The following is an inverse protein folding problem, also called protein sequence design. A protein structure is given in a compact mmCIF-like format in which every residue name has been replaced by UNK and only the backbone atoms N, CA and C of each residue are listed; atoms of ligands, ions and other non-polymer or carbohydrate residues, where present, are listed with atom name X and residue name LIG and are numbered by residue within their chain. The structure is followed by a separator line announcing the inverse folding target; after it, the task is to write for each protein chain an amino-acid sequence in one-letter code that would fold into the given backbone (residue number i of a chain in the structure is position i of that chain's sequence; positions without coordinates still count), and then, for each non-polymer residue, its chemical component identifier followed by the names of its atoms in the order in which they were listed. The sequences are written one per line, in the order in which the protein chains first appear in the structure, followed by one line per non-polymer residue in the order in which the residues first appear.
data_IF_287356795072
#
_entry.id   IF_287356795072
#
_cell.length_a   1.000
_cell.length_b   1.000
_cell.length_c   1.000
_cell.angle_alpha   90.00
_cell.angle_beta   90.00
_cell.angle_gamma   90.00
#
_symmetry.space_group_name_H-M   'P 1'
#
loop_
_entity.id
_entity.type
_entity.pdbx_description
1 polymer ?
#
# COMPACT_ATOMS: atom_id res chain seq x y z
N UNK A 1 -44.09 -28.67 0.24
CA UNK A 1 -43.20 -28.76 -0.27
C UNK A 1 -42.07 -29.79 0.64
N UNK A 2 -41.81 -30.47 -0.10
CA UNK A 2 -40.96 -31.62 0.75
C UNK A 2 -39.52 -30.81 0.99
N UNK A 3 -39.19 -31.06 2.30
CA UNK A 3 -37.87 -30.31 2.80
C UNK A 3 -36.51 -30.14 2.22
N UNK A 4 -36.48 -31.16 1.76
CA UNK A 4 -35.15 -31.63 0.78
C UNK A 4 -35.62 -30.30 -0.46
N UNK A 5 -36.71 -30.19 -1.04
CA UNK A 5 -36.40 -28.98 -1.91
C UNK A 5 -36.30 -27.93 -1.52
N UNK A 6 -36.51 -27.61 -0.22
CA UNK A 6 -36.64 -26.23 0.33
C UNK A 6 -35.26 -25.96 1.00
N UNK A 7 -33.94 -26.91 1.15
CA UNK A 7 -32.69 -26.88 1.11
C UNK A 7 -32.02 -26.88 -0.36
N UNK A 8 -32.61 -27.61 -1.12
CA UNK A 8 -31.74 -26.67 -2.49
C UNK A 8 -32.06 -25.63 -3.07
N UNK A 9 -32.84 -25.04 -2.46
CA UNK A 9 -33.19 -23.89 -2.78
C UNK A 9 -32.60 -22.59 -2.46
N UNK A 10 -32.65 -23.10 -0.86
CA UNK A 10 -31.35 -22.18 0.04
C UNK A 10 -29.85 -22.43 0.09
N UNK A 11 -29.72 -24.02 -0.75
CA UNK A 11 -28.24 -23.81 -1.41
C UNK A 11 -28.03 -22.64 -2.46
N UNK A 12 -29.29 -22.99 -3.55
CA UNK A 12 -28.31 -22.34 -4.57
C UNK A 12 -29.28 -20.86 -5.06
N UNK A 13 -29.70 -20.17 -4.22
CA UNK A 13 -29.86 -19.03 -3.55
C UNK A 13 -28.05 -18.53 -2.81
N UNK A 14 -27.32 -19.04 -1.82
CA UNK A 14 -26.41 -18.94 -1.22
C UNK A 14 -25.09 -19.11 -2.06
N UNK A 15 -25.28 -20.00 -3.20
CA UNK A 15 -24.04 -19.68 -4.29
C UNK A 15 -24.84 -18.64 -5.49
N UNK A 16 -25.64 -18.21 -5.37
CA UNK A 16 -25.84 -17.36 -6.32
C UNK A 16 -25.30 -15.47 -5.71
N UNK A 17 -25.63 -15.53 -4.14
CA UNK A 17 -25.36 -13.95 -3.70
C UNK A 17 -23.78 -14.68 -3.44
N UNK A 18 -22.88 -15.60 -3.63
CA UNK A 18 -21.95 -15.42 -2.88
C UNK A 18 -20.65 -15.32 -4.54
N UNK A 19 -21.72 -16.10 -5.15
CA UNK A 19 -20.91 -15.39 -6.82
C UNK A 19 -21.18 -14.00 -7.37
N UNK A 20 -22.15 -13.40 -6.80
CA UNK A 20 -22.10 -12.01 -7.03
C UNK A 20 -21.81 -11.18 -6.42
N UNK A 21 -20.68 -11.36 -4.82
CA UNK A 21 -20.29 -10.60 -3.98
C UNK A 21 -18.75 -10.89 -5.06
N UNK A 22 -18.87 -12.15 -5.20
CA UNK A 22 -17.22 -12.54 -5.66
C UNK A 22 -16.95 -11.37 -7.01
N UNK A 23 -18.06 -11.47 -8.03
CA UNK A 23 -18.10 -10.46 -8.74
C UNK A 23 -17.76 -9.07 -8.54
N UNK A 24 -18.37 -8.70 -7.43
CA UNK A 24 -18.46 -7.36 -7.28
C UNK A 24 -17.59 -7.14 -6.35
N UNK A 25 -16.14 -7.62 -6.12
CA UNK A 25 -15.21 -7.73 -5.34
C UNK A 25 -14.34 -7.81 -6.86
N UNK A 26 -14.23 -8.67 -7.52
CA UNK A 26 -13.31 -8.47 -8.51
C UNK A 26 -13.63 -7.42 -9.44
N UNK A 27 -15.04 -6.62 -9.95
CA UNK A 27 -15.42 -5.29 -10.93
C UNK A 27 -14.17 -4.12 -9.76
N UNK A 28 -14.37 -4.35 -8.34
CA UNK A 28 -13.47 -2.94 -7.79
C UNK A 28 -11.83 -3.21 -7.74
N UNK A 29 -12.05 -3.83 -7.93
CA UNK A 29 -9.91 -4.30 -8.41
C UNK A 29 -9.80 -4.21 -9.58
N UNK A 30 -10.58 -4.11 -10.52
CA UNK A 30 -10.70 -3.66 -11.82
C UNK A 30 -10.31 -2.15 -12.07
N UNK A 31 -11.66 -1.71 -11.60
CA UNK A 31 -11.20 0.17 -11.11
C UNK A 31 -10.21 0.45 -11.08
N UNK A 32 -9.38 -0.02 -9.80
CA UNK A 32 -8.21 0.41 -9.65
C UNK A 32 -6.86 -0.06 -10.65
N UNK A 33 -7.00 -0.74 -11.24
CA UNK A 33 -6.59 -1.26 -12.20
C UNK A 33 -6.20 -0.48 -13.70
N UNK A 34 -7.28 0.03 -14.11
CA UNK A 34 -8.08 0.31 -15.30
C UNK A 34 -6.66 1.55 -15.72
N UNK A 35 -6.01 0.86 -17.02
CA UNK A 35 -5.07 1.81 -17.42
C UNK A 35 -5.82 3.03 -18.93
N UNK A 36 -7.48 2.81 -19.10
CA UNK A 36 -7.72 3.16 -20.40
C UNK A 36 -7.81 4.92 -20.33
N UNK A 37 -7.41 5.36 -21.28
CA UNK A 37 -7.52 6.69 -20.92
C UNK A 37 -6.19 7.79 -20.15
N UNK A 38 -5.21 7.17 -20.05
CA UNK A 38 -4.33 7.70 -18.87
C UNK A 38 -3.58 8.51 -19.76
N UNK A 39 -3.05 9.74 -19.86
CA UNK A 39 -1.86 10.46 -20.02
C UNK A 39 -0.93 11.07 -19.53
N UNK A 40 0.24 10.13 -19.21
CA UNK A 40 1.44 10.18 -18.19
C UNK A 40 1.85 11.90 -18.19
N UNK A 41 1.65 12.59 -19.01
CA UNK A 41 1.64 14.17 -19.65
C UNK A 41 1.11 15.20 -18.40
N UNK A 42 -0.05 14.85 -18.27
CA UNK A 42 -1.56 15.40 -17.19
C UNK A 42 -1.25 15.22 -15.68
N UNK A 43 -0.30 14.10 -15.35
CA UNK A 43 -0.40 13.07 -14.00
C UNK A 43 0.85 12.94 -13.25
N UNK A 44 1.19 13.27 -11.95
CA UNK A 44 2.33 12.85 -11.18
C UNK A 44 2.57 11.36 -11.43
N UNK A 45 4.01 10.76 -11.80
CA UNK A 45 4.78 9.76 -11.72
C UNK A 45 5.20 9.76 -10.44
N UNK A 46 5.08 8.41 -9.87
CA UNK A 46 5.94 7.93 -8.76
C UNK A 46 6.63 6.80 -9.23
N UNK A 47 7.95 6.54 -9.18
CA UNK A 47 8.61 5.44 -10.08
C UNK A 47 9.34 4.40 -8.80
N UNK A 48 8.62 3.37 -9.08
CA UNK A 48 9.28 2.27 -7.89
C UNK A 48 10.77 2.05 -8.71
N UNK A 49 12.02 2.69 -8.44
CA UNK A 49 13.07 2.31 -8.69
C UNK A 49 13.51 0.99 -8.66
N UNK A 50 13.58 0.31 -7.23
CA UNK A 50 13.33 -1.33 -7.13
C UNK A 50 12.20 -1.97 -6.99
N UNK A 51 12.04 -2.95 -8.21
CA UNK A 51 10.55 -2.90 -8.38
C UNK A 51 9.80 -3.72 -7.27
N UNK A 52 9.21 -3.23 -6.10
CA UNK A 52 8.23 -3.90 -5.49
C UNK A 52 7.13 -4.60 -6.00
N UNK A 53 6.43 -3.64 -6.48
CA UNK A 53 4.99 -3.87 -7.26
C UNK A 53 4.99 -4.62 -8.45
N UNK A 54 4.07 -5.75 -8.75
CA UNK A 54 4.64 -6.55 -9.83
C UNK A 54 4.37 -5.30 -11.42
N UNK A 55 2.83 -4.55 -11.21
CA UNK A 55 2.58 -3.79 -12.35
C UNK A 55 1.88 -2.40 -12.30
N UNK A 56 2.18 -1.57 -13.28
CA UNK A 56 1.66 -0.05 -12.84
C UNK A 56 0.48 -0.01 -12.82
N UNK A 57 0.55 1.03 -11.88
CA UNK A 57 -1.23 1.56 -11.39
C UNK A 57 -1.49 2.50 -11.25
N UNK A 58 -2.57 3.32 -11.60
CA UNK A 58 -3.03 4.48 -11.35
C UNK A 58 -3.82 4.84 -10.12
N UNK A 59 -3.55 5.46 -9.17
CA UNK A 59 -3.62 6.10 -8.04
C UNK A 59 -4.58 6.91 -8.19
N UNK A 60 -6.00 7.22 -7.79
CA UNK A 60 -6.46 8.09 -7.29
C UNK A 60 -6.96 8.65 -6.29
N UNK A 61 -6.43 9.98 -5.48
CA UNK A 61 -6.71 10.18 -4.30
C UNK A 61 -7.85 11.71 -4.57
N UNK A 62 -8.50 11.81 -3.36
CA UNK A 62 -9.33 13.06 -3.09
C UNK A 62 -8.97 14.24 -4.09
N UNK A 63 -7.45 14.64 -4.63
CA UNK A 63 -6.90 15.78 -4.64
C UNK A 63 -5.67 15.52 -6.11
N UNK A 64 -5.51 14.63 -6.18
CA UNK A 64 -4.75 14.23 -6.87
C UNK A 64 -4.44 12.80 -7.97
N UNK A 65 -4.42 12.89 -9.25
CA UNK A 65 -3.85 11.30 -9.65
C UNK A 65 -2.66 11.04 -10.10
N UNK A 66 -1.93 9.74 -9.58
CA UNK A 66 -0.83 9.60 -10.11
C UNK A 66 -0.62 8.24 -10.53
N UNK A 67 0.27 7.88 -11.50
CA UNK A 67 0.88 7.21 -11.97
C UNK A 67 1.63 6.25 -11.01
N UNK A 68 1.57 5.25 -10.65
CA UNK A 68 2.59 4.25 -10.24
C UNK A 68 3.40 3.18 -10.81
N UNK A 69 4.61 3.29 -11.51
CA UNK A 69 5.58 2.68 -11.87
C UNK A 69 6.79 2.17 -12.19
N UNK A 70 7.20 1.04 -11.97
CA UNK A 70 8.77 0.56 -12.11
C UNK A 70 9.25 0.53 -13.07
N UNK A 71 8.77 1.27 -14.73
CA UNK A 71 9.58 1.48 -15.70
C UNK A 71 10.63 2.61 -15.67
N UNK A 72 11.75 2.39 -15.65
CA UNK A 72 12.64 3.23 -15.39
C UNK A 72 12.71 4.57 -16.95
N UNK A 73 12.08 4.19 -17.70
CA UNK A 73 12.35 5.34 -19.10
C UNK A 73 11.53 6.53 -18.45
N UNK A 74 10.72 6.46 -17.19
CA UNK A 74 10.16 7.53 -16.94
C UNK A 74 11.13 8.67 -15.58
N UNK A 75 12.46 7.93 -15.62
CA UNK A 75 12.99 8.94 -15.07
C UNK A 75 13.50 10.30 -15.02
N UNK A 76 13.58 10.39 -16.62
CA UNK A 76 13.50 11.65 -17.67
C UNK A 76 12.37 12.48 -17.64
N UNK A 77 11.45 11.98 -17.07
CA UNK A 77 9.88 12.33 -17.62
C UNK A 77 9.65 13.91 -16.59
N UNK A 78 9.12 15.14 -17.61
CA UNK A 78 8.62 16.16 -16.56
C UNK A 78 8.03 16.27 -15.65
N UNK A 79 6.87 15.13 -15.44
CA UNK A 79 5.81 15.06 -14.24
C UNK A 79 6.63 13.97 -13.14
N UNK A 80 7.93 13.50 -13.31
CA UNK A 80 8.46 12.74 -12.45
C UNK A 80 8.04 13.73 -11.16
N UNK A 81 7.84 12.77 -10.00
CA UNK A 81 7.41 13.60 -8.61
C UNK A 81 8.60 12.71 -7.49
N UNK A 82 8.50 11.39 -7.76
CA UNK A 82 9.50 10.55 -6.95
C UNK A 82 9.80 9.40 -7.06
N UNK A 83 10.73 9.20 -6.84
CA UNK A 83 11.51 7.80 -6.78
C UNK A 83 11.27 7.00 -5.86
N UNK A 84 10.89 6.08 -5.63
CA UNK A 84 10.26 5.11 -4.43
C UNK A 84 11.75 3.74 -4.82
N UNK A 85 11.66 3.41 -3.19
CA UNK A 85 12.88 2.09 -2.82
C UNK A 85 12.07 1.53 -1.78
N UNK A 86 12.53 0.19 -2.09
CA UNK A 86 12.15 -1.11 -0.57
C UNK A 86 13.63 -1.50 -0.81
N UNK A 87 13.69 -0.81 0.55
CA UNK A 87 15.01 -1.38 1.50
C UNK A 87 15.58 -2.75 0.77
N UNK A 88 15.17 -4.08 0.85
CA UNK A 88 15.84 -4.97 0.73
C UNK A 88 16.57 -5.32 -0.58
N UNK A 89 16.08 -4.62 -1.67
CA UNK A 89 16.09 -4.08 -3.28
C UNK A 89 17.28 -3.24 -3.85
N UNK A 90 17.48 -2.59 -2.63
CA UNK A 90 18.41 -1.31 -2.79
C UNK A 90 19.78 -1.69 -3.33
N UNK A 91 20.03 -1.57 -4.43
CA UNK A 91 21.08 -1.34 -4.89
C UNK A 91 22.42 -0.43 -4.73
N UNK A 92 23.57 -0.33 -4.26
CA UNK A 92 24.18 1.25 -4.14
C UNK A 92 25.13 1.24 -5.90
N UNK A 93 25.14 0.33 -6.65
CA UNK A 93 25.81 0.13 -7.68
C UNK A 93 24.68 0.28 -8.89
N UNK A 94 23.11 0.30 -8.90
CA UNK A 94 21.95 0.94 -9.28
C UNK A 94 21.05 1.60 -8.99
N UNK A 95 21.92 2.87 -8.71
CA UNK A 95 21.14 3.58 -8.00
C UNK A 95 20.81 5.12 -9.34
N UNK A 96 19.85 5.84 -9.05
CA UNK A 96 19.00 6.58 -10.36
C UNK A 96 20.20 7.82 -9.74
N UNK A 97 20.97 8.78 -11.08
CA UNK A 97 21.46 10.19 -10.78
C UNK A 97 20.57 10.55 -9.80
N UNK A 98 21.06 11.51 -8.83
CA UNK A 98 20.01 13.00 -8.00
C UNK A 98 19.42 13.89 -8.98
N UNK A 99 17.89 13.50 -8.56
CA UNK A 99 17.71 14.43 -9.24
C UNK A 99 16.54 16.06 -8.30
N UNK A 100 16.05 16.43 -9.07
CA UNK A 100 14.98 16.92 -8.36
C UNK A 100 13.72 16.42 -7.70
N UNK A 101 13.56 15.62 -7.70
CA UNK A 101 12.62 13.85 -7.64
C UNK A 101 12.67 13.80 -6.13
N UNK A 102 11.75 13.64 -5.26
CA UNK A 102 12.11 13.21 -3.88
C UNK A 102 12.02 11.32 -4.33
N UNK A 103 13.06 11.26 -3.10
CA UNK A 103 13.60 9.90 -2.59
C UNK A 103 12.87 9.67 -1.23
N UNK A 104 11.42 8.48 -2.04
CA UNK A 104 11.22 7.94 -0.44
C UNK A 104 11.81 6.18 -0.57
N UNK A 105 12.37 6.10 1.01
CA UNK A 105 12.32 4.62 1.36
C UNK A 105 11.44 3.40 1.97
N UNK A 106 11.07 2.79 2.01
CA UNK A 106 10.33 2.10 2.51
C UNK A 106 10.82 0.65 2.76
N UNK A 107 10.78 -0.39 4.00
CA UNK A 107 11.56 -1.14 4.51
C UNK A 107 10.52 -1.98 5.64
N UNK A 108 10.01 -2.68 5.51
CA UNK A 108 8.89 -3.55 6.63
C UNK A 108 9.93 -4.86 7.25
N UNK A 109 10.85 -5.40 7.14
CA UNK A 109 11.29 -6.05 6.84
C UNK A 109 12.53 -5.53 8.35
N UNK A 110 12.92 -7.05 9.07
CA UNK A 110 13.54 -6.72 10.55
C UNK A 110 15.11 -5.87 10.04
N UNK A 111 15.60 -4.95 11.22
CA UNK A 111 16.45 -4.36 11.06
C UNK A 111 18.25 -5.67 10.73
N UNK A 112 18.00 -6.57 11.04
CA UNK A 112 18.71 -7.56 10.65
C UNK A 112 18.97 -8.11 9.15
N UNK A 113 17.90 -7.58 8.58
CA UNK A 113 18.19 -8.02 6.96
C UNK A 113 18.82 -7.13 6.00
N UNK A 114 18.19 -5.72 6.70
CA UNK A 114 19.28 -4.64 5.82
C UNK A 114 19.70 -3.46 7.02
N UNK A 115 20.92 -4.12 7.67
CA UNK A 115 21.47 -3.14 9.18
C UNK A 115 21.55 -1.67 9.15
N UNK A 116 22.34 -1.36 7.15
CA UNK A 116 22.23 0.12 7.23
C UNK A 116 21.27 1.05 7.22
N UNK A 117 20.22 0.33 7.42
CA UNK A 117 18.92 1.25 7.16
C UNK A 117 18.59 1.62 8.68
N UNK A 118 18.91 0.96 9.52
CA UNK A 118 19.62 1.51 10.99
C UNK A 118 19.59 2.80 11.39
N UNK A 119 20.88 2.87 10.24
CA UNK A 119 21.62 4.45 10.43
C UNK A 119 20.85 5.62 9.80
N UNK A 120 21.16 6.62 11.05
CA UNK A 120 20.74 7.87 10.04
C UNK A 120 21.86 8.50 8.72
N UNK A 121 22.98 8.00 8.84
CA UNK A 121 23.45 8.41 7.89
C UNK A 121 22.76 8.24 6.67
N UNK A 122 22.82 6.53 6.20
CA UNK A 122 22.44 6.14 5.08
C UNK A 122 20.37 6.41 5.16
N UNK A 123 19.61 6.09 6.23
CA UNK A 123 19.00 6.84 5.65
C UNK A 123 18.29 8.56 5.19
N UNK A 124 19.45 9.61 5.71
CA UNK A 124 19.72 11.25 4.87
C UNK A 124 19.75 11.15 3.50
N UNK A 125 20.30 10.06 2.97
CA UNK A 125 20.09 9.78 1.22
C UNK A 125 18.69 9.95 1.18
N UNK A 126 17.72 9.52 1.53
CA UNK A 126 16.68 9.75 1.44
C UNK A 126 15.80 11.16 1.60
N UNK A 127 14.56 11.37 1.10
CA UNK A 127 13.93 12.46 1.68
C UNK A 127 12.97 12.48 2.88
N UNK A 128 12.27 10.85 2.20
CA UNK A 128 11.40 10.45 3.55
C UNK A 128 11.68 8.70 3.27
N UNK A 129 11.63 8.71 4.99
CA UNK A 129 12.04 7.24 5.12
C UNK A 129 11.28 6.46 6.07
N UNK A 130 10.53 5.28 5.65
CA UNK A 130 9.73 4.34 6.52
C UNK A 130 10.42 3.06 6.96
N UNK A 131 10.81 2.91 8.08
CA UNK A 131 11.84 1.69 8.20
C UNK A 131 11.16 1.22 10.15
N UNK A 132 11.70 0.84 10.21
CA UNK A 132 12.04 0.50 11.83
C UNK A 132 13.17 1.28 12.56
N UNK A 133 13.81 1.86 11.96
CA UNK A 133 14.81 2.68 12.83
C UNK A 133 14.14 4.00 13.26
N UNK A 134 14.05 4.38 14.19
CA UNK A 134 13.60 5.18 14.70
C UNK A 134 14.29 6.88 14.45
N UNK A 135 15.08 7.07 13.23
CA UNK A 135 15.65 7.90 12.60
C UNK A 135 14.46 8.26 10.87
N UNK A 136 13.63 7.19 11.09
CA UNK A 136 12.86 7.33 9.92
C UNK A 136 11.86 8.77 10.15
N UNK A 137 11.20 9.14 8.74
CA UNK A 137 10.48 10.38 8.74
C UNK A 137 8.87 9.78 9.19
N UNK A 138 8.68 8.19 9.13
CA UNK A 138 7.41 8.31 8.79
C UNK A 138 7.25 6.84 9.71
N UNK A 139 6.55 6.59 10.32
CA UNK A 139 6.20 5.68 11.25
C UNK A 139 6.00 4.32 10.66
N UNK A 140 6.23 3.19 10.49
CA UNK A 140 6.51 2.01 9.49
C UNK A 140 5.08 1.29 10.19
N UNK A 141 4.48 1.49 11.14
CA UNK A 141 3.39 1.13 11.80
C UNK A 141 2.03 1.85 11.12
N UNK A 142 2.04 3.15 10.59
CA UNK A 142 0.93 3.88 9.48
C UNK A 142 0.96 3.52 8.22
N UNK A 143 1.93 2.26 7.92
CA UNK A 143 1.16 1.98 6.22
C UNK A 143 0.02 1.51 6.46
N UNK A 144 -0.67 0.48 7.15
CA UNK A 144 -1.99 -0.32 7.19
C UNK A 144 -2.59 0.49 7.83
N UNK A 145 -2.79 1.76 8.44
CA UNK A 145 -3.79 2.68 8.92
C UNK A 145 -4.44 3.05 8.28
N UNK A 146 -6.00 2.40 7.88
CA UNK A 146 -7.02 3.29 6.72
C UNK A 146 -7.20 4.94 7.32
N UNK A 147 -7.24 5.15 8.69
CA UNK A 147 -7.43 6.41 9.39
C UNK A 147 -7.04 6.56 10.27
N UNK A 148 -6.75 8.00 11.11
CA UNK A 148 -6.25 8.37 11.97
C UNK A 148 -7.65 8.10 13.02
N UNK A 149 -8.73 7.97 12.58
CA UNK A 149 -10.39 7.62 13.39
C UNK A 149 -10.09 6.22 14.50
N UNK A 150 -9.00 5.46 13.90
CA UNK A 150 -9.11 4.02 13.75
C UNK A 150 -7.80 3.85 15.39
N UNK A 151 -6.93 5.32 15.41
CA UNK A 151 -6.03 5.10 16.50
C UNK A 151 -6.63 5.69 17.84
N UNK A 152 -7.52 6.87 17.60
CA UNK A 152 -7.89 8.05 18.48
C UNK A 152 -9.19 7.83 18.68
N UNK A 153 -10.12 6.40 17.84
CA UNK A 153 -11.41 5.88 18.57
C UNK A 153 -11.37 5.07 20.11
N UNK A 154 -12.18 5.11 20.60
CA UNK A 154 -12.38 4.41 22.09
C UNK A 154 -13.62 2.92 21.32
N UNK A 155 -13.95 2.51 20.21
CA UNK A 155 -14.77 1.03 20.12
C UNK A 155 -14.40 0.23 20.73
N UNK A 156 -13.46 -0.06 20.66
CA UNK A 156 -12.59 -1.01 21.26
C UNK A 156 -12.05 -1.28 22.90
N UNK A 157 -11.47 0.36 23.08
CA UNK A 157 -11.98 0.43 24.58
C UNK A 157 -12.61 -0.47 25.40
N UNK A 158 -12.49 -1.47 26.02
CA UNK A 158 -13.20 -1.97 27.15
C UNK A 158 -12.73 -1.51 28.14
N UNK A 159 -13.25 -1.05 29.32
CA UNK A 159 -12.93 -0.65 30.72
C UNK A 159 -12.61 -1.83 31.57
N UNK A 160 -10.81 -2.00 31.65
CA UNK A 160 -10.32 -3.32 32.31
C UNK A 160 -11.65 -3.53 33.79
N UNK A 161 -12.26 -2.88 34.14
CA UNK A 161 -13.19 -3.15 35.18
C UNK A 161 -13.94 -4.00 34.79
N UNK A 162 -14.54 -4.02 33.81
CA UNK A 162 -15.55 -5.28 32.96
C UNK A 162 -15.17 -6.69 32.49
N UNK A 163 -13.45 -6.87 32.28
CA UNK A 163 -13.23 -8.21 32.05
C UNK A 163 -13.23 -9.14 33.28
N UNK A 164 -13.25 -8.90 34.05
CA UNK A 164 -13.72 -9.70 35.20
C UNK A 164 -14.96 -10.84 35.73
N UNK A 165 -15.74 -10.60 34.25
CA UNK A 165 -17.35 -10.99 34.38
C UNK A 165 -16.91 -12.06 32.98
N UNK A 166 -16.23 -11.99 32.50
CA UNK A 166 -16.31 -13.34 31.25
C UNK A 166 -15.26 -14.60 30.81
N UNK A 167 -14.49 -14.27 32.44
CA UNK A 167 -13.50 -15.42 32.47
C UNK A 167 -14.00 -15.88 34.03
N UNK A 168 -15.15 -16.36 33.59
CA UNK A 168 -15.55 -17.25 35.63
C UNK A 168 -16.74 -17.61 34.61
#
# INVERSE_FOLDING_TARGET
MPRRIVYIFLCLFGIFLFSHLMIYQLLQDEEETSTEGFNPDAVAILLWWTPFMPQERNKTCEKCKCLLTADRKYLAHPHLKAVLFYGSSVDPDDMPPRGSAVWGLFHEESPRNVPLLSHAATLSLFNYSSTFSRHSNLPLTLQFLPSLHLLTSKPLFTQTQNLKQHLL
#
